data_IF_078714287572
#
_entry.id   IF_078714287572
#
_cell.length_a   1.000
_cell.length_b   1.000
_cell.length_c   1.000
_cell.angle_alpha   90.00
_cell.angle_beta   90.00
_cell.angle_gamma   90.00
#
_symmetry.space_group_name_H-M   'P 1'
#
loop_
_entity.id
_entity.type
_entity.pdbx_description
1 polymer ?
#
# COMPACT_ATOMS: atom_id res chain seq x y z
N UNK A 1 -16.82 -4.04 -25.77
CA UNK A 1 -16.03 -3.88 -24.41
C UNK A 1 -17.27 -3.78 -23.64
N UNK A 2 -17.47 -4.83 -22.82
CA UNK A 2 -18.97 -4.39 -21.99
C UNK A 2 -18.39 -3.60 -21.05
N UNK A 3 -19.15 -2.15 -21.32
CA UNK A 3 -18.80 -1.36 -20.57
C UNK A 3 -19.33 -1.42 -19.06
N UNK A 4 -18.09 -1.28 -18.31
CA UNK A 4 -18.35 -0.88 -17.07
C UNK A 4 -18.40 0.12 -16.75
N UNK A 5 -20.04 0.52 -15.63
CA UNK A 5 -20.25 1.91 -16.07
C UNK A 5 -19.76 2.80 -15.03
N UNK A 6 -19.35 2.60 -13.58
CA UNK A 6 -18.82 3.21 -12.70
C UNK A 6 -17.05 2.74 -12.52
N UNK A 7 -16.62 4.00 -12.11
CA UNK A 7 -15.18 3.72 -11.39
C UNK A 7 -15.32 3.85 -10.22
N UNK A 8 -14.36 3.54 -9.02
CA UNK A 8 -14.64 3.98 -7.66
C UNK A 8 -12.55 4.31 -6.85
N UNK A 9 -12.35 5.39 -6.69
CA UNK A 9 -11.26 5.36 -5.88
C UNK A 9 -11.55 4.83 -4.86
N UNK A 10 -10.97 3.67 -3.65
CA UNK A 10 -10.96 3.18 -2.77
C UNK A 10 -9.46 3.89 -1.85
N UNK A 11 -9.30 4.17 -0.38
CA UNK A 11 -8.93 3.91 0.63
C UNK A 11 -8.92 3.08 1.33
N UNK A 12 -7.51 1.75 1.69
CA UNK A 12 -7.93 0.91 2.58
C UNK A 12 -6.33 0.79 3.48
N UNK A 13 -6.62 0.25 4.77
CA UNK A 13 -5.48 -0.31 5.49
C UNK A 13 -5.08 -1.64 5.70
N UNK A 14 -4.00 -1.90 6.28
CA UNK A 14 -4.13 -3.26 6.66
C UNK A 14 -2.63 -3.77 6.80
N UNK A 15 -2.22 -4.64 7.99
CA UNK A 15 -1.58 -5.19 8.67
C UNK A 15 -0.87 -6.48 7.68
N UNK A 16 -0.06 -5.92 6.68
CA UNK A 16 0.36 -7.10 5.94
C UNK A 16 1.56 -8.38 6.35
N UNK A 17 1.41 -7.99 7.96
CA UNK A 17 2.06 -9.65 8.40
C UNK A 17 1.52 -11.20 8.18
N UNK A 18 0.18 -11.56 7.48
CA UNK A 18 -0.53 -11.99 7.60
C UNK A 18 -0.53 -12.49 6.09
N UNK A 19 0.12 -11.61 4.73
CA UNK A 19 -0.06 -12.08 3.90
C UNK A 19 1.26 -11.70 2.85
N UNK A 20 1.44 -12.58 1.61
CA UNK A 20 2.50 -12.48 1.01
C UNK A 20 2.44 -11.22 0.04
N UNK A 21 2.37 -9.99 0.22
CA UNK A 21 2.15 -8.66 0.28
C UNK A 21 1.49 -8.36 -0.67
N UNK A 22 0.87 -7.07 -1.26
CA UNK A 22 -0.15 -6.91 -2.19
C UNK A 22 -1.00 -7.76 -3.21
N UNK A 23 0.28 -7.64 -4.46
CA UNK A 23 -0.11 -7.95 -5.28
C UNK A 23 -0.75 -10.07 -5.57
N UNK A 24 -1.85 -10.27 -6.19
CA UNK A 24 -2.25 -11.38 -6.22
C UNK A 24 -1.81 -12.34 -6.67
N UNK A 25 -1.05 -13.57 -6.25
CA UNK A 25 -0.41 -14.55 -6.52
C UNK A 25 -1.23 -15.97 -6.78
N UNK A 26 -0.79 -16.83 -7.42
CA UNK A 26 -1.59 -17.79 -7.42
C UNK A 26 -1.88 -18.76 -6.72
N UNK A 27 -1.29 -19.49 -5.58
CA UNK A 27 -1.09 -20.37 -4.53
C UNK A 27 -0.89 -19.25 -3.41
N UNK A 28 -0.38 -18.19 -2.92
CA UNK A 28 -0.12 -17.30 -1.76
C UNK A 28 -1.64 -16.43 -1.77
N UNK A 29 -1.54 -16.17 -0.22
CA UNK A 29 -2.86 -15.28 0.29
C UNK A 29 -2.16 -13.91 0.19
N UNK A 30 -2.81 -12.94 -0.29
CA UNK A 30 -1.90 -11.89 -0.97
C UNK A 30 -3.62 -10.67 -0.58
N UNK A 31 -3.07 -9.32 0.08
CA UNK A 31 -4.36 -8.26 0.33
C UNK A 31 -4.95 -8.17 -1.35
N UNK A 32 -4.62 -7.83 -2.32
CA UNK A 32 -5.01 -7.71 -3.36
C UNK A 32 -5.98 -8.90 -3.44
N UNK A 33 -5.96 -10.39 -3.34
CA UNK A 33 -7.39 -11.09 -3.34
C UNK A 33 -7.83 -11.33 -2.69
N UNK A 34 -7.70 -11.39 -1.39
CA UNK A 34 -8.60 -10.81 -0.43
C UNK A 34 -10.05 -9.65 -0.75
N UNK A 35 -9.11 -8.65 -0.90
CA UNK A 35 -9.97 -7.95 -1.29
C UNK A 35 -10.53 -7.97 -2.65
N UNK A 36 -10.20 -8.19 -3.49
CA UNK A 36 -11.16 -8.34 -4.67
C UNK A 36 -12.08 -9.66 -4.68
N UNK A 37 -11.89 -10.74 -3.44
CA UNK A 37 -12.76 -11.68 -3.46
C UNK A 37 -14.12 -11.08 -2.49
N UNK A 38 -14.01 -10.32 -1.52
CA UNK A 38 -15.08 -9.73 -0.92
C UNK A 38 -15.65 -8.90 -1.55
N UNK A 39 -14.87 -8.13 -2.84
CA UNK A 39 -15.25 -7.10 -3.16
C UNK A 39 -16.43 -7.74 -4.44
N UNK A 40 -15.80 -8.47 -5.20
CA UNK A 40 -16.36 -9.95 -6.04
C UNK A 40 -17.85 -10.36 -5.59
N UNK A 41 -17.78 -10.62 -4.12
CA UNK A 41 -18.58 -11.64 -3.78
C UNK A 41 -19.58 -10.03 -3.20
N UNK A 42 -19.50 -8.99 -3.05
CA UNK A 42 -20.62 -7.74 -2.61
C UNK A 42 -21.43 -7.49 -3.57
N UNK A 43 -20.24 -7.37 -5.10
CA UNK A 43 -21.28 -6.60 -5.99
C UNK A 43 -21.78 -8.08 -6.96
N UNK A 44 -21.36 -8.96 -6.93
CA UNK A 44 -21.89 -10.26 -7.52
C UNK A 44 -21.75 -10.17 -9.10
N UNK A 45 -20.45 -9.58 -8.89
CA UNK A 45 -19.39 -9.87 -10.77
C UNK A 45 -17.91 -9.73 -9.99
N UNK A 46 -17.23 -10.48 -11.11
CA UNK A 46 -15.51 -9.99 -11.10
C UNK A 46 -15.00 -9.02 -10.67
N UNK A 47 -14.62 -8.61 -9.91
CA UNK A 47 -13.82 -7.61 -9.68
C UNK A 47 -12.23 -7.75 -9.45
N UNK A 48 -11.84 -6.53 -10.82
CA UNK A 48 -10.16 -6.83 -10.54
C UNK A 48 -9.82 -4.82 -9.92
N UNK A 49 -8.90 -5.12 -8.92
CA UNK A 49 -8.89 -3.78 -8.21
C UNK A 49 -7.05 -3.66 -8.11
N UNK A 50 -7.03 -2.38 -8.77
CA UNK A 50 -5.70 -1.91 -9.14
C UNK A 50 -5.56 -0.65 -8.15
N UNK A 51 -4.22 -1.38 -7.16
CA UNK A 51 -3.70 -0.38 -6.39
C UNK A 51 -2.80 0.44 -6.95
N UNK A 52 -2.53 1.38 -6.18
CA UNK A 52 -1.53 2.86 -6.27
C UNK A 52 -0.19 2.46 -6.71
N UNK A 53 0.46 1.02 -6.06
CA UNK A 53 1.86 0.72 -6.03
C UNK A 53 1.76 -1.04 -4.87
N UNK A 54 2.88 -1.72 -5.15
CA UNK A 54 3.30 -2.47 -4.63
C UNK A 54 3.90 -2.79 -3.45
N UNK A 55 3.45 -3.40 -2.54
CA UNK A 55 4.19 -3.69 -1.03
C UNK A 55 4.53 -5.19 -1.11
N UNK A 56 6.05 -5.49 -0.74
CA UNK A 56 6.77 -6.64 -0.08
C UNK A 56 5.13 -7.39 0.90
N UNK A 57 6.06 -8.77 1.14
CA UNK A 57 5.30 -9.79 1.74
C UNK A 57 6.01 -9.22 3.10
N UNK A 58 4.83 -9.18 4.17
CA UNK A 58 4.80 -8.05 5.24
C UNK A 58 4.63 -6.67 5.54
N UNK A 59 4.83 -6.11 4.57
CA UNK A 59 4.93 -4.38 4.74
C UNK A 59 3.09 -4.86 5.02
N UNK A 60 3.24 -3.50 5.41
CA UNK A 60 1.83 -3.03 6.18
C UNK A 60 1.04 -1.63 5.06
N UNK A 61 0.05 -1.07 5.11
CA UNK A 61 -0.24 0.28 4.55
C UNK A 61 -1.48 0.84 5.19
N UNK A 62 -1.08 2.26 5.78
CA UNK A 62 -1.92 2.86 6.83
C UNK A 62 -2.83 3.76 5.94
N UNK A 63 -2.05 4.05 5.06
CA UNK A 63 -3.10 4.62 3.82
C UNK A 63 -2.84 4.06 2.67
N UNK A 64 -3.80 2.84 1.67
CA UNK A 64 -3.26 2.53 0.39
C UNK A 64 -4.25 3.03 0.00
N UNK A 65 -4.10 3.36 -1.66
CA UNK A 65 -5.28 3.65 -2.57
C UNK A 65 -5.20 2.70 -3.89
N UNK A 66 -6.72 2.37 -4.29
CA UNK A 66 -6.82 1.72 -5.05
C UNK A 66 -7.78 2.23 -5.93
N UNK A 67 -8.23 1.08 -7.26
CA UNK A 67 -9.39 1.81 -7.75
C UNK A 67 -10.42 0.35 -8.33
N UNK A 68 -11.22 -0.07 -8.72
CA UNK A 68 -11.96 -0.56 -9.34
C UNK A 68 -13.12 -0.64 -10.02
N UNK A 69 -13.55 -1.52 -11.28
CA UNK A 69 -14.71 -0.60 -11.94
C UNK A 69 -15.64 -1.74 -11.17
N UNK A 70 -16.98 -1.21 -11.71
CA UNK A 70 -18.15 -1.92 -11.42
C UNK A 70 -19.21 -1.54 -12.64
N UNK A 71 -20.11 -2.68 -12.50
CA UNK A 71 -20.94 -2.75 -13.71
C UNK A 71 -22.33 -2.24 -13.12
N UNK A 72 -22.85 -1.73 -11.48
CA UNK A 72 -23.58 -1.72 -10.77
C UNK A 72 -23.27 -0.39 -9.73
N UNK A 73 -24.40 0.74 -9.13
CA UNK A 73 -23.71 1.74 -8.65
C UNK A 73 -23.24 0.80 -6.73
N UNK A 74 -22.69 1.66 -6.61
CA UNK A 74 -22.17 0.85 -4.96
C UNK A 74 -23.51 0.83 -4.44
N UNK A 75 -23.72 0.24 -3.01
CA UNK A 75 -24.88 0.67 -2.19
C UNK A 75 -24.24 1.90 -0.95
N UNK A 76 -25.27 2.73 -0.43
CA UNK A 76 -24.84 3.96 0.56
C UNK A 76 -23.76 3.36 1.93
N UNK A 77 -24.05 1.89 1.95
CA UNK A 77 -23.99 1.75 3.07
C UNK A 77 -22.68 0.78 3.06
N UNK A 78 -22.17 0.79 2.08
CA UNK A 78 -21.00 0.14 1.25
C UNK A 78 -19.39 -0.15 2.03
N UNK A 79 -19.22 0.60 3.10
CA UNK A 79 -18.19 1.36 3.92
C UNK A 79 -18.56 0.22 4.74
N UNK A 80 -19.67 0.07 5.48
CA UNK A 80 -20.38 -0.92 6.40
C UNK A 80 -20.36 -2.47 6.18
N UNK A 81 -20.57 -2.72 5.12
CA UNK A 81 -20.66 -4.11 4.23
C UNK A 81 -19.49 -4.78 4.15
N UNK A 82 -18.77 -4.11 3.15
CA UNK A 82 -17.43 -4.63 3.04
C UNK A 82 -16.77 -4.59 4.33
N UNK A 83 -16.50 -3.73 5.02
CA UNK A 83 -15.88 -3.96 6.07
C UNK A 83 -15.85 -5.37 7.46
N UNK A 84 -17.59 -5.21 6.88
CA UNK A 84 -18.10 -6.73 7.68
C UNK A 84 -17.19 -7.88 7.51
N UNK A 85 -17.00 -8.06 6.02
CA UNK A 85 -16.96 -9.14 5.04
C UNK A 85 -15.48 -9.23 5.24
N UNK A 86 -14.29 -8.16 5.24
CA UNK A 86 -13.03 -8.43 5.59
C UNK A 86 -12.68 -9.16 6.55
N UNK A 87 -11.25 -9.59 6.62
CA UNK A 87 -10.65 -10.00 8.05
C UNK A 87 -10.23 -8.85 8.72
N UNK A 88 -10.37 -8.61 10.30
CA UNK A 88 -10.02 -7.52 10.82
C UNK A 88 -8.37 -6.74 11.04
N UNK A 89 -7.18 -7.30 9.74
CA UNK A 89 -6.33 -6.88 9.44
C UNK A 89 -6.18 -6.04 7.80
N UNK A 90 -7.62 -5.82 7.01
CA UNK A 90 -7.72 -5.01 6.15
C UNK A 90 -9.00 -4.48 6.63
N UNK A 91 -9.30 -2.94 6.34
CA UNK A 91 -10.21 -2.27 6.26
C UNK A 91 -10.45 -1.15 5.06
N UNK A 92 -11.79 -1.20 4.53
CA UNK A 92 -11.84 0.03 4.10
C UNK A 92 -12.46 1.52 4.53
N UNK A 93 -11.50 2.95 4.45
CA UNK A 93 -12.23 3.89 4.95
C UNK A 93 -12.92 4.89 4.38
N UNK A 94 -12.48 4.91 2.78
CA UNK A 94 -13.12 5.95 1.99
C UNK A 94 -13.39 5.27 0.24
N UNK A 95 -14.54 5.40 -0.23
CA UNK A 95 -15.08 5.08 -1.83
C UNK A 95 -15.42 6.10 -2.39
N UNK A 96 -14.67 6.55 -3.41
CA UNK A 96 -15.23 7.65 -3.98
C UNK A 96 -15.37 7.42 -5.15
N UNK A 97 -16.75 7.68 -6.76
CA UNK A 97 -16.61 7.75 -7.70
C UNK A 97 -15.66 9.06 -8.51
N UNK A 98 -15.17 8.23 -9.22
CA UNK A 98 -14.05 8.69 -10.00
C UNK A 98 -14.20 9.07 -11.22
N UNK A 99 -13.99 9.81 -12.23
CA UNK A 99 -13.48 9.82 -13.90
C UNK A 99 -13.28 8.55 -14.67
N UNK A 100 -13.53 8.14 -15.73
CA UNK A 100 -12.85 7.07 -16.61
C UNK A 100 -11.61 7.36 -16.55
N UNK A 101 -10.76 8.76 -16.92
CA UNK A 101 -9.24 8.91 -16.79
C UNK A 101 -8.39 8.59 -15.69
N UNK A 102 -9.05 8.27 -14.31
CA UNK A 102 -8.46 8.34 -13.09
C UNK A 102 -7.74 7.05 -13.07
N UNK A 103 -6.91 6.63 -12.84
CA UNK A 103 -5.69 5.43 -12.66
C UNK A 103 -4.90 5.54 -11.36
N UNK A 104 -5.00 4.41 -10.37
CA UNK A 104 -4.32 4.97 -8.91
C UNK A 104 -2.97 4.95 -9.34
N UNK A 105 -2.37 4.12 -9.78
CA UNK A 105 -0.75 4.24 -10.08
C UNK A 105 -0.50 5.18 -10.51
N UNK A 106 -1.02 5.79 -11.80
CA UNK A 106 -0.51 7.00 -12.64
C UNK A 106 -1.01 8.35 -12.40
N UNK A 107 -1.81 8.74 -11.93
CA UNK A 107 -2.58 9.55 -10.72
C UNK A 107 -2.29 10.05 -9.97
N UNK A 108 -1.25 9.27 -9.12
CA UNK A 108 -0.72 8.93 -7.90
C UNK A 108 0.96 10.11 -8.15
N UNK A 109 0.70 11.23 -7.38
CA UNK A 109 1.74 12.70 -7.32
C UNK A 109 3.02 11.92 -6.54
N UNK A 110 2.38 11.37 -5.53
CA UNK A 110 3.60 10.81 -4.32
C UNK A 110 3.08 9.97 -3.61
N UNK A 111 4.40 9.20 -3.25
CA UNK A 111 3.88 8.03 -1.76
C UNK A 111 4.90 8.66 -1.01
N UNK A 112 4.79 7.84 0.36
CA UNK A 112 5.23 8.30 1.45
C UNK A 112 4.97 6.83 2.38
N UNK A 113 6.58 6.45 3.02
CA UNK A 113 7.02 5.09 3.93
C UNK A 113 7.40 5.78 4.98
N UNK A 114 6.90 5.14 6.24
CA UNK A 114 7.43 5.31 7.40
C UNK A 114 7.54 3.95 7.94
N UNK A 115 9.55 4.13 8.16
CA UNK A 115 9.91 2.65 9.00
C UNK A 115 10.13 3.04 10.37
N UNK A 116 9.41 2.29 11.32
CA UNK A 116 9.29 2.19 12.72
C UNK A 116 10.31 1.35 13.27
N UNK A 117 10.59 2.00 14.72
CA UNK A 117 11.88 1.16 15.08
C UNK A 117 11.90 1.01 16.83
N UNK A 118 12.12 0.24 17.51
CA UNK A 118 12.09 0.55 19.03
C UNK A 118 13.41 -0.59 19.68
N UNK A 119 14.13 -0.03 20.09
CA UNK A 119 15.29 0.16 21.24
C UNK A 119 15.03 -1.20 22.50
N UNK A 120 13.80 -1.11 22.88
CA UNK A 120 13.25 -2.29 23.75
C UNK A 120 12.83 -3.27 23.72
N UNK A 121 13.09 -4.03 24.18
CA UNK A 121 11.68 -5.43 24.07
C UNK A 121 10.69 -5.10 24.11
N UNK A 122 9.71 -5.31 23.00
CA UNK A 122 7.96 -5.16 23.26
C UNK A 122 7.35 -5.68 22.45
N UNK A 123 6.23 -6.48 23.36
CA UNK A 123 5.81 -7.81 22.48
C UNK A 123 4.40 -7.15 21.87
N UNK A 124 4.26 -5.85 22.05
CA UNK A 124 2.81 -5.01 21.25
C UNK A 124 3.66 -4.53 20.00
N UNK A 125 5.23 -4.57 19.75
CA UNK A 125 5.74 -3.99 18.66
C UNK A 125 6.03 -5.16 17.62
N UNK A 126 6.17 -6.48 17.84
CA UNK A 126 7.06 -7.42 17.37
C UNK A 126 6.84 -7.36 15.52
N UNK A 127 5.47 -6.90 15.48
CA UNK A 127 4.75 -7.12 14.20
C UNK A 127 4.90 -6.18 13.23
N UNK A 128 4.83 -4.64 14.23
CA UNK A 128 4.72 -3.33 13.37
C UNK A 128 5.74 -2.24 13.49
N UNK A 129 7.15 -2.91 13.74
CA UNK A 129 8.25 -2.11 13.99
C UNK A 129 9.50 -2.92 14.54
N UNK A 130 10.83 -2.32 13.79
CA UNK A 130 11.80 -3.71 13.98
C UNK A 130 12.51 -3.08 15.71
N UNK A 131 12.82 -4.48 15.68
CA UNK A 131 13.66 -4.39 16.93
C UNK A 131 14.96 -3.98 16.40
N UNK A 132 16.24 -2.72 17.30
CA UNK A 132 16.80 -2.54 17.03
C UNK A 132 18.05 -2.10 18.39
N UNK A 133 18.97 -3.40 18.71
CA UNK A 133 19.00 -3.35 20.56
C UNK A 133 20.66 -2.28 20.20
N UNK A 134 20.82 -1.65 19.36
CA UNK A 134 21.93 -0.62 19.59
C UNK A 134 22.35 0.27 19.73
N UNK A 135 22.96 1.30 20.48
CA UNK A 135 22.34 2.90 20.18
C UNK A 135 22.49 3.27 19.31
N UNK A 136 21.89 4.34 18.89
CA UNK A 136 21.21 5.25 18.04
C UNK A 136 21.58 6.50 17.55
N UNK A 137 22.47 6.60 16.66
CA UNK A 137 23.37 8.26 16.76
C UNK A 137 22.34 9.31 15.62
N UNK A 138 21.59 9.56 15.94
CA UNK A 138 20.63 10.47 15.52
C UNK A 138 20.97 11.30 15.04
N UNK A 139 21.64 12.43 14.85
CA UNK A 139 22.87 13.28 13.83
C UNK A 139 22.97 12.52 13.11
N UNK A 140 24.13 11.10 12.86
CA UNK A 140 24.02 10.20 11.85
C UNK A 140 23.33 9.96 10.78
N UNK A 141 21.92 10.01 11.29
CA UNK A 141 20.68 9.40 10.84
C UNK A 141 20.28 10.45 9.87
N UNK A 142 20.27 11.68 10.78
CA UNK A 142 19.82 12.86 9.82
C UNK A 142 20.90 13.02 8.73
N UNK A 143 22.12 12.95 9.05
CA UNK A 143 22.95 13.52 7.60
C UNK A 143 22.93 12.53 6.68
N UNK A 144 22.71 10.89 6.65
CA UNK A 144 22.56 10.26 5.67
C UNK A 144 21.23 10.44 5.15
N UNK A 145 19.99 10.44 6.15
CA UNK A 145 18.36 11.42 5.12
C UNK A 145 18.96 12.24 4.72
N UNK A 146 19.89 13.68 4.72
CA UNK A 146 19.89 14.50 3.99
C UNK A 146 20.55 14.16 2.35
N UNK A 147 21.84 13.11 2.65
CA UNK A 147 22.13 12.64 1.78
C UNK A 147 21.40 11.59 0.79
N UNK A 148 20.20 11.00 1.01
CA UNK A 148 19.48 10.05 0.12
C UNK A 148 18.53 11.08 0.01
N UNK A 149 18.27 12.34 0.28
CA UNK A 149 17.56 13.74 -0.49
C UNK A 149 17.54 14.20 -1.34
N UNK A 150 19.56 14.30 -1.07
CA UNK A 150 19.65 14.78 -2.78
C UNK A 150 20.39 13.98 -3.64
N UNK A 151 20.01 12.89 -3.33
CA UNK A 151 20.88 11.56 -4.36
C UNK A 151 19.64 11.47 -5.38
N UNK A 152 19.99 11.40 -6.69
CA UNK A 152 19.30 11.32 -7.70
C UNK A 152 18.87 10.15 -8.02
N UNK A 153 20.36 9.16 -8.02
CA UNK A 153 20.13 7.68 -8.84
C UNK A 153 20.00 6.92 -7.71
N UNK A 154 18.98 5.73 -7.32
CA UNK A 154 19.53 4.65 -6.64
C UNK A 154 19.28 3.17 -6.70
N UNK A 155 20.26 3.10 -7.99
CA UNK A 155 20.51 1.90 -8.38
C UNK A 155 20.96 0.89 -7.52
N UNK A 156 21.69 1.51 -6.58
CA UNK A 156 22.57 0.56 -5.38
C UNK A 156 21.75 0.01 -4.45
N UNK A 157 20.12 0.63 -4.42
CA UNK A 157 19.12 0.60 -3.58
C UNK A 157 17.62 -0.69 -4.58
N UNK A 158 18.37 -0.56 -5.43
CA UNK A 158 17.02 -1.12 -6.16
C UNK A 158 17.64 -3.21 -6.55
N UNK A 159 16.64 -3.98 -5.87
CA UNK A 159 16.71 -5.28 -6.32
C UNK A 159 16.83 -5.52 -7.36
N UNK A 160 16.33 -4.84 -8.72
CA UNK A 160 16.66 -5.63 -10.23
C UNK A 160 16.82 -4.38 -10.94
N UNK A 161 17.67 -3.67 -11.07
CA UNK A 161 17.29 -2.03 -11.64
C UNK A 161 17.66 -2.29 -13.51
N UNK A 162 17.75 -3.85 -13.80
CA UNK A 162 17.98 -3.85 -15.18
C UNK A 162 16.27 -4.09 -15.65
N UNK A 163 14.99 -4.21 -15.04
CA UNK A 163 13.57 -4.24 -15.07
C UNK A 163 13.40 -2.95 -15.61
N UNK A 164 13.96 -1.85 -15.63
CA UNK A 164 13.56 -0.21 -15.20
C UNK A 164 14.43 0.51 -16.09
N UNK A 165 13.98 1.63 -16.89
CA UNK A 165 14.30 2.28 -17.55
C UNK A 165 15.76 3.22 -17.19
N UNK A 166 15.05 3.78 -15.88
CA UNK A 166 16.07 4.34 -15.07
C UNK A 166 15.96 4.01 -13.38
N UNK A 167 17.24 4.39 -12.63
CA UNK A 167 17.08 3.89 -11.69
C UNK A 167 16.83 5.82 -10.37
N UNK A 168 16.48 6.84 -11.50
CA UNK A 168 16.34 7.98 -10.68
C UNK A 168 14.82 7.89 -9.85
N UNK A 169 15.34 8.78 -8.50
CA UNK A 169 14.08 9.08 -7.76
C UNK A 169 13.97 10.24 -7.33
N UNK A 170 12.95 11.22 -7.49
CA UNK A 170 12.83 12.59 -6.65
C UNK A 170 12.75 12.15 -4.95
N UNK A 171 13.35 12.46 -4.12
CA UNK A 171 12.85 12.44 -2.49
C UNK A 171 12.70 13.56 -2.18
N UNK A 172 11.21 13.90 -1.60
CA UNK A 172 10.89 15.08 -1.22
C UNK A 172 10.98 15.20 0.34
N UNK A 173 10.86 14.40 0.67
CA UNK A 173 11.48 14.44 2.36
C UNK A 173 11.86 12.83 2.94
N UNK A 174 12.94 13.41 3.48
CA UNK A 174 13.86 12.22 4.13
C UNK A 174 14.19 12.49 5.60
N UNK A 175 13.64 11.96 7.00
CA UNK A 175 13.93 12.69 7.61
C UNK A 175 13.96 11.42 9.29
N UNK A 176 14.77 12.02 10.30
CA UNK A 176 14.22 10.46 11.20
C UNK A 176 13.75 11.51 12.59
N UNK A 177 13.27 10.60 13.28
CA UNK A 177 12.53 11.39 14.48
C UNK A 177 12.27 10.21 15.52
N UNK A 178 12.91 10.76 16.27
CA UNK A 178 12.73 10.05 17.70
C UNK A 178 11.25 10.13 19.23
#
# INVERSE_FOLDING_TARGET
MEGYSFKYLVEIAYKGTRYKGWQRQPKEISVQAVVEDALSKLLGQKIVFIGCGRTDTGVHASAYFGHFHSKKNIPDNFLFIINKMLPGDIAFYRVTEVGNEFHAQFSAVRRGYRYLMHTNVNPFLSETSTYYEYPVQMDLLQALAQDIKDSKDFKAFCKQPELYDHTSCNIFEASWNQ
#
